data_IF_345787235424
#
_entry.id   IF_345787235424
#
_cell.length_a   1.000
_cell.length_b   1.000
_cell.length_c   1.000
_cell.angle_alpha   90.00
_cell.angle_beta   90.00
_cell.angle_gamma   90.00
#
_symmetry.space_group_name_H-M   'P 1'
#
loop_
_entity.id
_entity.type
_entity.pdbx_description
1 polymer ?
#
# COMPACT_ATOMS: atom_id res chain seq x y z
N UNK A 1 -29.35 -19.72 -24.29
CA UNK A 1 -29.76 -21.24 -24.01
C UNK A 1 -30.88 -21.15 -23.13
N UNK A 2 -32.28 -21.32 -23.47
CA UNK A 2 -33.46 -21.24 -22.47
C UNK A 2 -33.23 -21.75 -21.43
N UNK A 3 -33.61 -20.83 -19.98
CA UNK A 3 -33.37 -21.99 -18.60
C UNK A 3 -34.65 -22.50 -18.31
N UNK A 4 -34.17 -23.78 -18.73
CA UNK A 4 -36.07 -24.76 -18.51
C UNK A 4 -36.39 -24.63 -16.51
N UNK A 5 -37.41 -23.43 -16.22
CA UNK A 5 -37.76 -23.37 -15.07
C UNK A 5 -37.78 -24.93 -14.31
N UNK A 6 -37.12 -24.91 -12.96
CA UNK A 6 -36.53 -25.68 -12.27
C UNK A 6 -37.15 -25.68 -10.74
N UNK A 7 -37.92 -27.23 -10.67
CA UNK A 7 -38.78 -27.02 -8.62
C UNK A 7 -37.90 -27.38 -7.59
N UNK A 8 -36.90 -27.90 -8.61
CA UNK A 8 -35.83 -29.14 -7.89
C UNK A 8 -36.17 -29.95 -7.02
N UNK A 9 -35.75 -30.99 -6.58
CA UNK A 9 -35.92 -31.60 -5.61
C UNK A 9 -35.57 -31.71 -3.97
N UNK A 10 -36.57 -31.73 -3.29
CA UNK A 10 -36.02 -31.11 -1.88
C UNK A 10 -36.25 -32.90 -1.28
N UNK A 11 -35.47 -33.39 -0.51
CA UNK A 11 -35.42 -34.15 0.79
C UNK A 11 -34.12 -34.37 1.79
N UNK A 12 -34.21 -35.11 2.61
CA UNK A 12 -34.14 -35.51 4.02
C UNK A 12 -32.87 -36.32 4.52
N UNK A 13 -31.45 -35.86 4.84
CA UNK A 13 -30.65 -36.62 4.40
C UNK A 13 -29.66 -35.99 6.24
N UNK A 14 -29.03 -37.24 7.33
CA UNK A 14 -28.56 -36.75 7.67
C UNK A 14 -28.95 -35.51 8.89
N UNK A 15 -30.23 -35.20 9.47
CA UNK A 15 -30.71 -34.36 10.25
C UNK A 15 -31.17 -32.85 9.21
N UNK A 16 -30.37 -32.97 8.17
CA UNK A 16 -30.87 -31.82 7.20
C UNK A 16 -31.94 -31.84 5.82
N UNK A 17 -32.71 -30.43 5.49
CA UNK A 17 -33.36 -30.47 5.16
C UNK A 17 -31.88 -30.05 3.18
N UNK A 18 -32.09 -30.94 1.89
CA UNK A 18 -31.59 -31.14 0.80
C UNK A 18 -32.41 -30.32 -0.48
N UNK A 19 -32.08 -29.32 -1.20
CA UNK A 19 -32.52 -29.23 -2.59
C UNK A 19 -31.21 -30.14 -3.62
N UNK A 20 -31.97 -30.67 -4.39
CA UNK A 20 -31.09 -31.06 -5.56
C UNK A 20 -31.94 -30.42 -6.76
N UNK A 21 -30.93 -30.00 -7.66
CA UNK A 21 -31.34 -29.40 -9.12
C UNK A 21 -29.93 -29.41 -10.01
N UNK A 22 -30.22 -28.79 -11.14
CA UNK A 22 -29.10 -28.86 -12.64
C UNK A 22 -28.96 -27.29 -12.44
N UNK A 23 -27.34 -27.36 -12.17
CA UNK A 23 -26.53 -25.77 -12.54
C UNK A 23 -25.63 -25.68 -13.56
N UNK A 24 -25.14 -24.68 -14.16
CA UNK A 24 -24.73 -24.74 -15.15
C UNK A 24 -23.17 -24.33 -14.61
N UNK A 25 -22.69 -25.11 -14.55
CA UNK A 25 -20.77 -25.02 -13.86
C UNK A 25 -19.54 -24.94 -15.47
N UNK A 26 -19.21 -23.59 -14.87
CA UNK A 26 -17.87 -23.58 -15.63
C UNK A 26 -16.58 -24.81 -15.47
N UNK A 27 -15.94 -25.22 -16.25
CA UNK A 27 -15.44 -26.40 -16.18
C UNK A 27 -13.78 -25.60 -16.27
N UNK A 28 -13.06 -26.60 -16.50
CA UNK A 28 -11.34 -26.37 -16.39
C UNK A 28 -10.72 -26.00 -17.49
N UNK A 29 -11.63 -26.19 -18.56
CA UNK A 29 -11.36 -26.26 -19.90
C UNK A 29 -11.95 -24.27 -20.53
N UNK A 30 -13.30 -24.10 -19.98
CA UNK A 30 -13.52 -23.29 -20.35
C UNK A 30 -15.33 -23.59 -20.60
N UNK A 31 -15.28 -24.88 -20.94
CA UNK A 31 -16.58 -25.33 -20.88
C UNK A 31 -18.03 -25.50 -19.86
N UNK A 32 -19.18 -25.20 -20.24
CA UNK A 32 -20.39 -25.14 -19.81
C UNK A 32 -20.77 -26.57 -19.62
N UNK A 33 -21.02 -27.21 -18.23
CA UNK A 33 -21.29 -28.31 -18.63
C UNK A 33 -23.07 -28.43 -16.94
N UNK A 34 -23.92 -28.90 -17.57
CA UNK A 34 -25.20 -28.72 -16.95
C UNK A 34 -24.88 -30.14 -15.99
N UNK A 35 -24.43 -29.68 -14.33
CA UNK A 35 -24.75 -30.40 -13.81
C UNK A 35 -25.37 -30.47 -12.31
N UNK A 36 -25.61 -31.94 -12.11
CA UNK A 36 -26.79 -32.26 -11.02
C UNK A 36 -26.09 -31.82 -9.54
N UNK A 37 -26.47 -30.38 -8.61
CA UNK A 37 -26.26 -29.94 -7.59
C UNK A 37 -27.49 -30.04 -6.35
N UNK A 38 -26.40 -30.54 -5.38
CA UNK A 38 -27.06 -30.94 -4.25
C UNK A 38 -27.21 -29.88 -3.25
N UNK A 39 -27.99 -28.74 -2.58
CA UNK A 39 -27.54 -27.86 -1.80
C UNK A 39 -28.12 -27.99 -0.55
N UNK A 40 -27.68 -27.65 0.89
CA UNK A 40 -28.70 -27.95 2.00
C UNK A 40 -29.15 -26.15 2.34
N UNK A 41 -30.42 -27.01 3.06
CA UNK A 41 -31.45 -25.39 3.30
C UNK A 41 -31.60 -25.21 4.34
N UNK A 42 -32.21 -26.55 5.38
CA UNK A 42 -32.33 -25.91 6.44
C UNK A 42 -32.44 -27.26 7.66
N UNK A 43 -31.93 -26.79 8.94
CA UNK A 43 -32.34 -28.18 9.91
C UNK A 43 -33.20 -28.82 10.32
N UNK A 44 -33.61 -29.96 10.23
CA UNK A 44 -35.19 -31.06 10.83
C UNK A 44 -34.77 -30.40 11.69
N UNK A 45 -36.17 -29.40 12.22
CA UNK A 45 -36.36 -29.09 13.86
C UNK A 45 -38.05 -28.94 13.40
N UNK A 46 -38.38 -28.52 14.78
CA UNK A 46 -39.83 -28.30 14.44
C UNK A 46 -40.63 -27.27 13.72
N UNK A 47 -39.73 -25.64 13.44
CA UNK A 47 -39.99 -25.06 12.17
C UNK A 47 -40.36 -25.37 11.07
N UNK A 48 -39.12 -26.81 10.75
CA UNK A 48 -39.17 -27.51 9.40
C UNK A 48 -39.16 -29.20 9.69
N UNK A 49 -40.39 -29.56 10.12
CA UNK A 49 -41.10 -30.76 10.14
C UNK A 49 -41.28 -31.27 9.13
N UNK A 50 -41.61 -30.76 8.16
CA UNK A 50 -42.33 -31.56 6.75
C UNK A 50 -41.57 -31.15 5.67
N UNK A 51 -41.67 -31.61 4.13
CA UNK A 51 -41.05 -31.18 3.31
C UNK A 51 -41.95 -29.87 2.39
N UNK A 52 -43.03 -29.94 2.76
CA UNK A 52 -43.95 -28.66 2.72
C UNK A 52 -44.01 -27.58 3.20
N UNK A 53 -43.47 -27.45 4.30
CA UNK A 53 -42.66 -26.47 5.77
C UNK A 53 -40.84 -26.06 4.72
N UNK A 54 -40.62 -26.42 3.94
CA UNK A 54 -38.94 -26.34 3.78
C UNK A 54 -38.95 -25.73 1.89
N UNK A 55 -40.35 -26.29 0.98
CA UNK A 55 -40.49 -25.79 -0.52
C UNK A 55 -40.33 -24.33 -0.59
N UNK A 56 -40.71 -23.23 0.13
CA UNK A 56 -40.89 -21.75 -0.22
C UNK A 56 -39.22 -21.65 0.02
N UNK A 57 -38.24 -21.97 0.97
CA UNK A 57 -36.89 -21.54 0.97
C UNK A 57 -36.04 -22.09 -0.07
N UNK A 58 -36.80 -23.58 -0.93
CA UNK A 58 -36.08 -23.90 -1.73
C UNK A 58 -36.47 -23.42 -3.47
N UNK A 59 -37.63 -22.90 -3.42
CA UNK A 59 -38.11 -21.84 -4.49
C UNK A 59 -37.39 -20.51 -4.10
N UNK A 60 -37.09 -20.04 -3.22
CA UNK A 60 -36.20 -19.17 -2.94
C UNK A 60 -34.61 -18.81 -3.76
N UNK A 61 -34.41 -20.15 -2.92
CA UNK A 61 -32.92 -20.89 -3.91
C UNK A 61 -32.74 -20.41 -5.01
N UNK A 62 -33.74 -21.09 -5.62
CA UNK A 62 -33.77 -21.66 -7.16
C UNK A 62 -34.57 -20.45 -7.88
N UNK A 63 -34.95 -19.49 -7.51
CA UNK A 63 -35.27 -18.16 -8.11
C UNK A 63 -34.66 -17.60 -8.73
N UNK A 64 -33.31 -17.39 -8.62
CA UNK A 64 -32.27 -16.54 -9.65
C UNK A 64 -31.49 -17.20 -10.29
N UNK A 65 -31.65 -18.84 -9.75
CA UNK A 65 -30.86 -19.70 -10.99
C UNK A 65 -31.93 -19.77 -12.31
N UNK A 66 -33.72 -19.72 -11.68
CA UNK A 66 -34.43 -20.00 -12.89
C UNK A 66 -34.71 -18.82 -13.51
N UNK A 67 -34.07 -17.50 -13.01
CA UNK A 67 -34.34 -16.58 -13.87
C UNK A 67 -32.94 -15.85 -14.20
N UNK A 68 -31.96 -16.88 -14.14
CA UNK A 68 -30.45 -16.62 -15.43
C UNK A 68 -29.74 -15.68 -14.57
N UNK A 69 -30.31 -15.61 -13.29
CA UNK A 69 -29.70 -14.17 -12.34
C UNK A 69 -27.99 -14.45 -12.04
N UNK A 70 -27.57 -15.63 -12.45
CA UNK A 70 -26.41 -15.59 -11.94
C UNK A 70 -25.40 -16.66 -13.56
N UNK A 71 -24.68 -16.08 -13.58
CA UNK A 71 -23.64 -16.44 -15.15
C UNK A 71 -22.54 -17.90 -14.29
N UNK A 72 -22.49 -18.85 -15.78
CA UNK A 72 -21.65 -19.54 -15.25
C UNK A 72 -20.21 -19.22 -14.69
N UNK A 73 -19.60 -18.07 -14.99
CA UNK A 73 -18.61 -17.88 -14.64
C UNK A 73 -18.51 -17.35 -13.27
N UNK A 74 -19.55 -17.19 -12.36
CA UNK A 74 -19.51 -17.16 -10.66
C UNK A 74 -19.72 -18.57 -10.24
N UNK A 75 -19.31 -19.80 -11.06
CA UNK A 75 -19.42 -21.09 -10.51
C UNK A 75 -17.56 -21.30 -10.25
N UNK A 76 -16.62 -20.53 -11.13
CA UNK A 76 -15.26 -20.48 -10.82
C UNK A 76 -14.89 -20.60 -9.71
N UNK A 77 -14.02 -21.63 -9.04
CA UNK A 77 -13.17 -21.04 -7.94
C UNK A 77 -12.53 -19.41 -7.84
N UNK A 78 -12.30 -19.08 -6.36
CA UNK A 78 -11.59 -17.86 -6.49
C UNK A 78 -10.15 -17.68 -6.82
N UNK A 79 -9.56 -19.05 -6.75
CA UNK A 79 -8.14 -19.58 -7.30
C UNK A 79 -8.09 -19.43 -8.82
N UNK A 80 -9.03 -20.26 -9.47
CA UNK A 80 -8.87 -19.86 -10.89
C UNK A 80 -9.39 -18.85 -11.52
N UNK A 81 -9.65 -17.68 -11.15
CA UNK A 81 -10.30 -16.39 -11.43
C UNK A 81 -8.99 -15.85 -11.31
N UNK A 82 -8.83 -15.78 -9.63
CA UNK A 82 -7.61 -14.28 -9.85
C UNK A 82 -6.02 -15.18 -10.56
N UNK A 83 -5.90 -16.24 -10.55
CA UNK A 83 -4.81 -16.92 -11.42
C UNK A 83 -4.82 -16.38 -12.91
N UNK A 84 -5.92 -17.13 -13.74
CA UNK A 84 -6.41 -16.88 -14.68
C UNK A 84 -6.62 -16.10 -15.24
N UNK A 85 -7.36 -14.68 -14.59
CA UNK A 85 -8.08 -13.94 -14.97
C UNK A 85 -7.47 -12.41 -14.42
N UNK A 86 -7.90 -12.64 -13.28
CA UNK A 86 -7.06 -11.12 -12.20
C UNK A 86 -5.93 -10.86 -12.68
N UNK A 87 -5.18 -11.69 -11.96
CA UNK A 87 -3.35 -11.61 -11.93
C UNK A 87 -3.05 -10.86 -13.16
N UNK A 88 -3.30 -11.89 -14.61
CA UNK A 88 -3.14 -11.48 -15.90
C UNK A 88 -3.50 -10.17 -15.98
N UNK A 89 -4.64 -9.77 -16.06
CA UNK A 89 -5.11 -8.40 -16.15
C UNK A 89 -4.23 -7.34 -15.51
N UNK A 90 -4.08 -7.58 -14.15
CA UNK A 90 -3.26 -6.33 -13.11
C UNK A 90 -1.44 -6.31 -13.89
N UNK A 91 -0.90 -7.44 -14.41
CA UNK A 91 0.21 -7.57 -14.49
C UNK A 91 -0.11 -6.85 -16.14
N UNK A 92 -0.78 -6.54 -17.22
CA UNK A 92 -1.06 -6.41 -18.30
C UNK A 92 -1.42 -4.17 -18.27
N UNK A 93 -1.82 -4.20 -17.15
CA UNK A 93 -3.00 -3.11 -16.50
C UNK A 93 -1.61 -1.79 -15.40
N UNK A 94 -1.46 -2.44 -14.93
CA UNK A 94 -0.29 -2.14 -13.80
C UNK A 94 1.21 -2.58 -13.76
N UNK A 95 1.79 -1.51 -12.87
CA UNK A 95 3.10 -1.58 -12.27
C UNK A 95 3.68 -2.76 -11.87
N UNK A 96 4.79 -3.35 -12.72
CA UNK A 96 5.05 -4.48 -12.08
C UNK A 96 5.66 -4.90 -10.83
N UNK A 97 5.53 -3.65 -9.76
CA UNK A 97 5.81 -3.53 -8.21
C UNK A 97 4.23 -3.79 -7.65
N UNK A 98 3.14 -3.07 -8.59
CA UNK A 98 1.78 -3.59 -8.04
C UNK A 98 1.45 -5.12 -8.13
N UNK A 99 2.00 -5.76 -9.35
CA UNK A 99 1.54 -6.81 -10.30
C UNK A 99 2.15 -7.94 -8.78
N UNK A 100 3.37 -7.51 -8.27
CA UNK A 100 4.18 -8.04 -7.59
C UNK A 100 3.48 -8.73 -6.36
N UNK A 101 3.16 -6.93 -5.56
CA UNK A 101 2.68 -6.69 -4.06
C UNK A 101 1.66 -7.75 -4.29
N UNK A 102 0.36 -7.58 -5.35
CA UNK A 102 -0.94 -8.46 -5.38
C UNK A 102 -0.88 -9.70 -5.49
N UNK A 103 0.75 -10.47 -6.20
CA UNK A 103 0.32 -11.89 -6.19
C UNK A 103 1.72 -12.50 -5.08
N UNK A 104 1.87 -11.87 -4.60
CA UNK A 104 2.28 -12.31 -3.19
C UNK A 104 1.18 -12.68 -2.26
N UNK A 105 0.19 -10.97 -1.92
CA UNK A 105 -0.68 -11.14 -1.02
C UNK A 105 -1.59 -12.51 -1.43
N UNK A 106 -1.68 -12.40 -2.52
CA UNK A 106 -2.75 -13.82 -2.77
C UNK A 106 -1.96 -14.96 -2.64
N UNK A 107 -1.21 -15.21 -2.93
CA UNK A 107 -0.07 -16.40 -2.34
C UNK A 107 0.30 -16.74 -1.10
N UNK A 108 0.74 -15.92 -0.31
CA UNK A 108 0.76 -15.49 0.89
C UNK A 108 -0.35 -15.74 1.75
N UNK A 109 -1.17 -14.91 1.41
CA UNK A 109 -2.03 -14.92 2.87
C UNK A 109 -3.75 -15.63 2.18
N UNK A 110 -4.12 -15.52 0.98
CA UNK A 110 -5.37 -15.54 0.21
C UNK A 110 -5.87 -16.63 -0.27
N UNK A 111 -5.05 -17.63 -0.69
CA UNK A 111 -5.22 -18.81 -1.83
C UNK A 111 -5.35 -19.64 -1.47
N UNK A 112 -4.48 -20.53 -0.13
CA UNK A 112 -4.96 -21.67 0.98
C UNK A 112 -6.50 -20.91 1.75
N UNK A 113 -6.86 -19.96 1.94
CA UNK A 113 -7.82 -19.61 3.28
C UNK A 113 -9.07 -19.70 2.32
N UNK A 114 -9.23 -19.25 1.00
CA UNK A 114 -10.07 -18.67 0.12
C UNK A 114 -10.00 -19.08 -1.39
N UNK A 115 -9.41 -19.63 -2.05
CA UNK A 115 -8.90 -19.94 -2.93
C UNK A 115 -10.34 -21.00 -3.77
N UNK A 116 -10.53 -21.98 -2.93
CA UNK A 116 -11.66 -22.86 -3.01
C UNK A 116 -12.99 -22.23 -3.25
N UNK A 117 -13.14 -21.29 -2.71
CA UNK A 117 -15.02 -20.52 -2.77
C UNK A 117 -15.10 -20.47 -4.08
N UNK A 118 -16.31 -20.99 -4.45
CA UNK A 118 -16.40 -20.08 -5.95
C UNK A 118 -16.93 -18.92 -5.66
N UNK A 119 -16.98 -17.86 -6.59
CA UNK A 119 -17.02 -16.49 -7.00
C UNK A 119 -18.36 -15.83 -6.12
N UNK A 120 -19.64 -16.86 -6.95
CA UNK A 120 -20.56 -16.66 -6.45
C UNK A 120 -21.04 -16.84 -5.14
N UNK A 121 -20.65 -17.69 -4.40
CA UNK A 121 -20.78 -18.04 -3.00
C UNK A 121 -19.73 -17.67 -1.80
N UNK A 122 -18.70 -16.79 -2.24
CA UNK A 122 -18.68 -15.96 -1.31
C UNK A 122 -19.32 -14.70 -0.70
N UNK A 123 -19.49 -14.73 0.53
CA UNK A 123 -19.81 -13.87 1.54
C UNK A 123 -19.57 -12.97 2.08
N UNK A 124 -19.73 -11.83 2.90
CA UNK A 124 -19.81 -10.60 3.59
C UNK A 124 -18.73 -11.79 4.77
N UNK A 125 -19.98 -12.26 5.28
CA UNK A 125 -19.12 -13.31 6.85
C UNK A 125 -18.42 -14.06 6.15
N UNK A 126 -17.90 -14.15 5.03
CA UNK A 126 -16.78 -15.39 4.73
C UNK A 126 -15.27 -14.39 4.78
N UNK A 127 -15.59 -13.41 4.30
CA UNK A 127 -14.66 -11.95 4.21
C UNK A 127 -14.03 -11.96 5.75
N UNK A 128 -15.12 -11.59 6.45
CA UNK A 128 -15.28 -11.07 7.85
C UNK A 128 -14.41 -12.52 8.50
N UNK A 129 -14.58 -13.79 8.31
CA UNK A 129 -14.12 -14.69 8.85
C UNK A 129 -12.53 -14.78 8.46
N UNK A 130 -12.01 -14.66 7.10
CA UNK A 130 -11.06 -15.05 6.30
C UNK A 130 -10.22 -13.71 7.22
N UNK A 131 -10.25 -12.52 6.87
CA UNK A 131 -9.40 -11.15 7.75
C UNK A 131 -9.25 -11.39 9.27
N UNK A 132 -10.16 -11.73 10.16
CA UNK A 132 -10.39 -12.42 11.24
C UNK A 132 -9.04 -13.57 12.09
N UNK A 133 -9.22 -14.69 11.01
CA UNK A 133 -8.10 -15.72 11.07
C UNK A 133 -7.06 -15.32 10.58
N UNK A 134 -7.06 -14.43 9.08
CA UNK A 134 -5.17 -13.81 9.26
C UNK A 134 -4.92 -13.15 9.99
N UNK A 135 -5.67 -12.29 10.92
CA UNK A 135 -5.08 -11.70 12.03
C UNK A 135 -4.61 -12.00 13.19
N UNK A 136 -5.19 -13.37 13.21
CA UNK A 136 -4.86 -14.34 14.27
C UNK A 136 -3.36 -15.15 14.23
N UNK A 137 -3.34 -15.52 12.81
CA UNK A 137 -2.42 -16.52 12.26
C UNK A 137 -0.87 -15.76 12.35
N UNK A 138 -1.22 -14.42 12.08
CA UNK A 138 0.31 -13.63 11.51
C UNK A 138 0.46 -12.71 11.98
N UNK A 139 -0.80 -12.11 12.85
CA UNK A 139 -0.49 -10.79 13.57
C UNK A 139 -0.24 -9.49 12.76
N UNK A 140 -0.07 -9.42 11.46
CA UNK A 140 -0.24 -8.44 10.54
C UNK A 140 -0.65 -7.14 11.00
N UNK A 141 0.29 -5.97 10.55
CA UNK A 141 -0.33 -4.59 10.88
C UNK A 141 -1.67 -4.19 10.28
N UNK A 142 -2.59 -3.33 11.02
CA UNK A 142 -3.67 -3.02 10.59
C UNK A 142 -3.94 -2.28 8.71
N UNK A 143 -2.30 -1.84 8.39
CA UNK A 143 -2.28 -1.34 7.37
C UNK A 143 -2.09 -2.75 6.37
N UNK A 144 -1.49 -3.86 6.46
CA UNK A 144 -1.58 -4.74 6.05
C UNK A 144 -3.12 -5.86 5.72
N UNK A 145 -4.18 -5.61 6.84
CA UNK A 145 -5.21 -6.10 6.71
C UNK A 145 -5.55 -5.71 5.75
N UNK A 146 -5.57 -3.81 5.64
CA UNK A 146 -6.19 -3.08 4.62
C UNK A 146 -6.33 -3.57 3.44
N UNK A 147 -4.51 -3.40 3.16
CA UNK A 147 -3.88 -4.12 1.69
C UNK A 147 -4.80 -5.29 1.17
N UNK A 148 -4.61 -6.32 1.81
CA UNK A 148 -5.71 -7.74 1.92
C UNK A 148 -6.74 -7.74 1.62
N UNK A 149 -7.52 -6.36 2.50
CA UNK A 149 -9.32 -6.31 1.93
C UNK A 149 -9.41 -5.59 0.88
N UNK A 150 -8.48 -4.52 0.49
CA UNK A 150 -8.54 -4.03 -0.68
C UNK A 150 -8.04 -4.71 -2.05
N UNK A 151 -7.47 -5.52 -1.83
CA UNK A 151 -6.98 -6.45 -2.93
C UNK A 151 -8.20 -7.38 -3.02
N UNK A 152 -8.71 -7.86 -1.97
CA UNK A 152 -10.40 -8.72 -2.24
C UNK A 152 -11.35 -7.86 -3.04
N UNK A 153 -11.04 -6.89 -2.49
CA UNK A 153 -12.55 -6.17 -3.23
C UNK A 153 -12.25 -5.32 -4.30
N UNK A 154 -11.03 -5.26 -4.66
CA UNK A 154 -10.53 -5.56 -6.66
C UNK A 154 -11.03 -6.74 -7.47
N UNK A 155 -10.10 -7.87 -6.61
CA UNK A 155 -10.98 -9.16 -7.42
C UNK A 155 -12.20 -9.41 -7.66
N UNK A 156 -13.35 -8.43 -6.63
CA UNK A 156 -14.79 -9.05 -7.21
C UNK A 156 -14.89 -7.55 -7.63
N UNK A 157 -14.55 -6.67 -7.56
CA UNK A 157 -15.06 -5.84 -8.47
C UNK A 157 -14.94 -5.94 -10.00
N UNK A 158 -13.55 -7.00 -10.19
CA UNK A 158 -13.24 -6.88 -11.68
C UNK A 158 -13.96 -7.68 -12.01
N UNK A 159 -14.57 -9.23 -11.06
CA UNK A 159 -15.05 -10.06 -11.16
C UNK A 159 -16.78 -9.66 -11.76
N UNK A 160 -17.34 -8.34 -10.98
CA UNK A 160 -18.38 -8.08 -11.55
C UNK A 160 -18.57 -7.24 -13.21
N UNK A 161 -17.21 -6.49 -13.28
CA UNK A 161 -17.25 -6.15 -14.55
C UNK A 161 -17.16 -6.81 -15.60
N UNK A 162 -16.60 -8.08 -15.70
CA UNK A 162 -16.84 -8.98 -16.14
C UNK A 162 -18.10 -10.07 -16.41
N UNK A 163 -18.84 -9.53 -15.71
CA UNK A 163 -20.19 -10.43 -15.87
C UNK A 163 -20.27 -11.45 -14.80
N UNK A 164 -19.19 -12.17 -14.48
CA UNK A 164 -18.64 -13.17 -13.61
C UNK A 164 -19.30 -13.03 -12.17
N UNK A 165 -19.90 -11.47 -11.82
CA UNK A 165 -20.62 -11.47 -10.78
C UNK A 165 -21.23 -10.69 -11.08
N UNK A 166 -23.10 -10.95 -10.09
CA UNK A 166 -23.75 -10.10 -10.05
C UNK A 166 -24.18 -9.73 -8.40
N UNK A 167 -24.64 -8.44 -8.43
CA UNK A 167 -24.99 -7.50 -7.15
C UNK A 167 -24.28 -7.01 -6.57
N UNK A 168 -23.61 -6.78 -5.20
CA UNK A 168 -23.47 -6.01 -4.32
C UNK A 168 -21.50 -6.95 -4.53
N UNK A 169 -20.73 -6.41 -3.91
CA UNK A 169 -19.64 -6.79 -4.03
C UNK A 169 -19.31 -7.37 -2.44
N UNK A 170 -18.96 -8.32 -2.06
CA UNK A 170 -19.65 -9.35 -0.77
C UNK A 170 -17.73 -8.91 0.21
N UNK A 171 -17.00 -8.13 -0.32
CA UNK A 171 -15.68 -7.15 0.36
C UNK A 171 -16.28 -5.80 1.13
N UNK A 172 -17.58 -5.03 0.49
CA UNK A 172 -17.87 -3.91 0.71
C UNK A 172 -17.96 -3.52 2.13
N UNK A 173 -18.72 -3.96 2.88
CA UNK A 173 -19.23 -4.26 4.31
C UNK A 173 -18.92 -4.83 5.25
N UNK A 174 -17.44 -5.77 5.08
CA UNK A 174 -16.05 -6.70 5.41
C UNK A 174 -15.71 -5.50 6.41
N UNK A 175 -15.46 -5.74 7.99
CA UNK A 175 -14.87 -4.80 8.66
C UNK A 175 -13.23 -5.28 8.77
N UNK A 176 -12.39 -4.58 9.16
CA UNK A 176 -11.12 -5.02 9.49
C UNK A 176 -10.80 -5.13 10.71
N UNK A 177 -10.43 -6.70 11.53
CA UNK A 177 -10.54 -6.42 12.88
C UNK A 177 -9.51 -5.85 13.64
N UNK A 178 -9.78 -5.77 15.06
CA UNK A 178 -8.13 -5.31 15.55
C UNK A 178 -7.61 -6.02 15.20
N UNK A 179 -6.23 -5.10 15.37
CA UNK A 179 -5.12 -5.47 14.98
C UNK A 179 -3.85 -4.68 15.58
N UNK A 180 -2.72 -4.77 15.51
CA UNK A 180 -1.13 -4.26 16.11
C UNK A 180 -1.89 -2.51 14.83
N UNK A 181 -1.50 -1.46 15.23
CA UNK A 181 -0.94 -0.60 14.79
C UNK A 181 0.19 -0.46 13.98
N UNK A 182 0.70 0.36 12.94
CA UNK A 182 2.04 0.18 12.07
C UNK A 182 3.13 0.90 13.38
N UNK A 183 3.49 0.22 12.94
CA UNK A 183 5.63 1.05 14.11
C UNK A 183 5.46 2.43 13.74
N UNK A 184 6.10 3.22 14.36
CA UNK A 184 6.12 4.55 14.64
C UNK A 184 7.29 4.35 13.45
N UNK A 185 7.10 5.16 12.78
CA UNK A 185 8.12 5.44 11.22
C UNK A 185 9.28 6.41 11.61
N UNK A 186 11.10 5.75 11.57
CA UNK A 186 12.18 6.97 11.77
C UNK A 186 12.02 8.29 10.65
N UNK A 187 12.65 9.28 11.15
CA UNK A 187 12.83 10.53 10.45
C UNK A 187 14.15 11.16 10.93
N UNK A 188 15.53 10.76 10.17
CA UNK A 188 16.99 10.99 10.03
C UNK A 188 17.05 12.52 10.66
N UNK A 189 17.48 12.81 11.55
CA UNK A 189 18.28 14.73 11.78
C UNK A 189 18.86 14.74 11.27
N UNK A 190 19.77 16.44 11.12
CA UNK A 190 20.55 16.97 10.35
C UNK A 190 21.74 16.51 10.96
N UNK A 191 21.94 15.89 12.50
CA UNK A 191 22.98 15.81 13.43
C UNK A 191 23.20 14.31 12.70
N UNK A 192 22.22 13.20 13.00
CA UNK A 192 22.58 11.78 12.34
C UNK A 192 22.43 12.23 10.92
N UNK A 193 22.43 12.39 10.05
CA UNK A 193 23.22 12.48 8.67
C UNK A 193 24.26 13.28 8.60
N UNK A 194 24.75 14.31 9.31
CA UNK A 194 25.89 14.48 9.48
C UNK A 194 26.77 13.45 9.84
N UNK A 195 26.57 13.07 11.00
CA UNK A 195 27.10 11.35 11.57
C UNK A 195 27.24 10.66 10.74
N UNK A 196 26.36 10.30 9.67
CA UNK A 196 26.15 9.02 8.83
C UNK A 196 27.29 9.38 7.69
N UNK A 197 27.48 10.97 7.38
CA UNK A 197 28.60 11.22 6.32
C UNK A 197 29.72 11.00 6.47
N UNK A 198 30.24 11.24 7.62
CA UNK A 198 31.44 11.18 8.06
C UNK A 198 31.63 9.66 8.19
N UNK A 199 31.13 8.89 8.26
CA UNK A 199 31.65 7.39 8.70
C UNK A 199 31.30 6.34 7.14
N UNK A 200 30.68 6.94 6.63
CA UNK A 200 30.10 6.28 5.27
C UNK A 200 31.51 6.17 4.08
N UNK A 201 32.09 5.26 3.82
CA UNK A 201 32.95 5.47 2.41
C UNK A 201 32.30 5.73 1.57
N UNK A 202 33.04 6.32 -0.03
CA UNK A 202 32.48 6.48 -1.02
C UNK A 202 32.62 5.03 -1.96
N UNK A 203 31.53 4.79 -2.72
CA UNK A 203 29.94 6.25 -3.02
C UNK A 203 29.20 5.74 -1.93
N UNK A 204 28.53 5.43 -0.88
CA UNK A 204 27.83 5.15 -0.02
C UNK A 204 27.26 6.34 0.67
N UNK A 205 28.49 7.58 0.94
CA UNK A 205 28.35 8.56 1.20
C UNK A 205 27.77 9.64 0.66
N UNK A 206 27.57 9.58 -0.72
CA UNK A 206 27.38 10.33 -1.64
C UNK A 206 25.73 10.21 -2.07
N UNK A 207 25.57 8.50 -2.09
CA UNK A 207 24.46 7.95 -2.22
C UNK A 207 23.20 8.56 -0.82
N UNK A 208 23.95 8.44 -0.23
CA UNK A 208 22.96 8.65 1.43
C UNK A 208 22.59 10.31 1.36
N UNK A 209 23.95 11.18 0.96
CA UNK A 209 23.80 12.72 1.24
C UNK A 209 22.59 12.72 -0.22
N UNK A 210 22.58 12.26 -1.30
CA UNK A 210 21.69 12.67 -2.21
C UNK A 210 19.79 12.17 -1.89
N UNK A 211 19.88 10.93 -1.03
CA UNK A 211 18.60 10.38 -0.50
C UNK A 211 17.83 11.48 0.51
N UNK A 212 19.10 12.37 1.69
CA UNK A 212 19.03 12.88 2.62
C UNK A 212 18.33 14.48 1.79
N UNK A 213 19.48 15.03 0.81
CA UNK A 213 18.87 16.58 0.69
C UNK A 213 18.12 16.50 -0.61
N UNK A 214 18.19 15.33 -1.34
CA UNK A 214 16.92 15.57 -2.08
C UNK A 214 15.97 14.78 -1.83
N UNK A 215 15.63 13.80 -0.84
CA UNK A 215 14.20 13.34 -0.60
C UNK A 215 13.47 12.41 -1.54
N UNK A 216 14.45 12.30 -2.68
CA UNK A 216 14.04 11.04 -3.41
C UNK A 216 13.83 9.51 -3.56
N UNK A 217 12.34 9.32 -3.25
CA UNK A 217 12.53 7.61 -3.68
C UNK A 217 13.63 6.90 -3.88
N UNK A 218 13.25 5.73 -3.45
CA UNK A 218 14.73 4.67 -3.79
C UNK A 218 14.49 4.29 -5.15
N UNK A 219 13.45 4.23 -6.01
CA UNK A 219 13.87 4.22 -7.14
C UNK A 219 14.03 5.08 -8.01
N UNK A 220 13.45 6.42 -7.54
CA UNK A 220 14.03 7.64 -8.03
C UNK A 220 15.45 7.89 -8.01
N UNK A 221 16.15 7.01 -6.72
CA UNK A 221 17.79 7.44 -6.30
C UNK A 221 18.21 6.77 -7.30
N UNK A 222 17.73 5.50 -7.89
CA UNK A 222 18.42 4.28 -8.87
C UNK A 222 18.38 4.61 -10.37
N UNK A 223 17.27 5.47 -10.35
CA UNK A 223 16.61 6.10 -11.53
C UNK A 223 17.42 7.64 -12.26
N UNK A 224 18.33 8.17 -11.21
CA UNK A 224 19.20 9.86 -11.20
C UNK A 224 20.08 9.51 -12.39
N UNK A 225 19.91 10.51 -13.54
CA UNK A 225 20.37 10.66 -14.61
C UNK A 225 21.75 11.75 -14.99
N UNK A 226 22.91 11.48 -15.23
CA UNK A 226 24.27 13.09 -14.98
C UNK A 226 23.32 14.09 -16.44
N UNK A 227 22.33 13.64 -17.40
CA UNK A 227 21.91 14.83 -17.80
C UNK A 227 20.68 15.65 -17.84
N UNK A 228 20.02 15.18 -16.27
CA UNK A 228 18.99 16.01 -15.66
C UNK A 228 20.08 16.80 -14.88
N UNK A 229 21.38 16.62 -14.12
CA UNK A 229 21.81 17.33 -12.95
C UNK A 229 22.36 18.65 -13.81
N UNK A 230 22.02 19.83 -13.26
CA UNK A 230 22.51 20.78 -13.88
C UNK A 230 24.31 22.18 -12.41
N UNK A 231 24.47 20.91 -11.69
CA UNK A 231 25.36 21.68 -10.10
C UNK A 231 24.03 22.36 -9.51
N UNK A 232 23.42 22.85 -9.98
CA UNK A 232 22.05 23.79 -8.87
C UNK A 232 20.74 22.73 -8.88
N UNK A 233 20.59 21.90 -9.72
CA UNK A 233 19.19 21.80 -9.70
C UNK A 233 19.40 19.92 -10.49
N UNK A 234 18.44 19.29 -10.00
CA UNK A 234 18.26 17.46 -10.34
C UNK A 234 16.99 17.53 -10.89
N UNK A 235 16.86 16.78 -12.05
CA UNK A 235 15.76 16.50 -12.45
C UNK A 235 15.04 15.20 -12.40
N UNK A 236 13.86 14.62 -11.81
CA UNK A 236 13.77 12.88 -11.76
C UNK A 236 12.88 12.64 -12.92
N UNK A 237 13.55 12.10 -14.01
CA UNK A 237 12.92 11.58 -15.10
C UNK A 237 12.41 10.28 -15.41
N UNK A 238 12.76 9.44 -14.22
CA UNK A 238 12.36 8.02 -14.29
C UNK A 238 12.80 7.13 -12.88
N UNK A 239 12.39 6.24 -12.43
CA UNK A 239 12.54 5.24 -11.50
C UNK A 239 12.75 4.07 -11.82
N UNK A 240 13.61 3.33 -11.34
CA UNK A 240 14.25 1.98 -11.75
C UNK A 240 13.44 0.92 -10.12
N UNK A 241 13.11 -0.06 -10.28
CA UNK A 241 12.19 -1.46 -9.53
C UNK A 241 12.94 -2.47 -10.36
N UNK A 242 13.63 -3.04 -9.40
CA UNK A 242 13.88 -4.55 -9.97
C UNK A 242 14.24 -4.70 -11.39
N UNK A 243 14.80 -3.90 -12.01
CA UNK A 243 15.45 -3.53 -13.53
C UNK A 243 14.61 -3.09 -14.72
N UNK A 244 13.48 -2.60 -13.90
CA UNK A 244 12.49 -2.24 -14.68
C UNK A 244 12.54 -0.40 -14.41
N UNK A 245 12.43 0.15 -15.70
CA UNK A 245 12.56 1.51 -15.82
C UNK A 245 10.81 1.58 -16.19
N UNK A 246 10.68 2.71 -15.17
CA UNK A 246 9.03 3.09 -15.10
C UNK A 246 9.52 5.10 -15.06
N UNK A 247 8.59 5.51 -15.64
CA UNK A 247 8.05 6.79 -15.36
C UNK A 247 7.91 7.57 -13.67
N UNK A 248 7.76 8.47 -13.54
CA UNK A 248 7.50 8.86 -12.08
C UNK A 248 5.85 8.97 -12.12
N UNK A 249 5.56 8.53 -11.02
CA UNK A 249 3.96 8.17 -10.98
C UNK A 249 3.10 9.28 -11.02
N UNK A 250 3.30 10.81 -10.92
CA UNK A 250 2.64 11.99 -11.36
C UNK A 250 3.31 12.85 -11.90
N UNK A 251 3.06 14.12 -12.46
CA UNK A 251 3.40 14.91 -13.27
C UNK A 251 4.02 16.16 -12.27
N UNK A 252 3.68 15.97 -11.19
CA UNK A 252 4.56 16.72 -10.19
C UNK A 252 5.61 16.19 -9.50
N UNK A 253 5.28 15.17 -9.47
CA UNK A 253 7.23 14.05 -9.34
C UNK A 253 8.34 14.53 -10.30
N UNK A 254 8.03 15.38 -11.84
CA UNK A 254 8.78 15.30 -12.74
C UNK A 254 9.61 17.07 -12.67
N UNK A 255 8.87 17.88 -11.39
CA UNK A 255 9.71 19.15 -11.18
C UNK A 255 11.03 18.61 -10.85
N UNK A 256 12.01 20.13 -10.95
CA UNK A 256 13.12 20.10 -10.51
C UNK A 256 13.31 20.12 -9.48
N UNK A 257 14.46 19.67 -8.37
CA UNK A 257 14.80 19.53 -6.88
C UNK A 257 15.75 20.66 -7.07
N UNK A 258 15.94 21.47 -6.25
CA UNK A 258 17.31 22.61 -6.03
C UNK A 258 18.61 21.30 -5.53
N UNK A 259 19.40 21.46 -5.45
CA UNK A 259 20.76 20.77 -5.08
C UNK A 259 21.62 21.67 -4.30
N UNK A 260 21.41 21.71 -3.29
CA UNK A 260 22.48 22.92 -2.10
C UNK A 260 23.73 22.48 -2.50
N UNK A 261 24.95 23.42 -2.33
CA UNK A 261 25.87 23.35 -2.50
C UNK A 261 27.23 22.26 -2.01
N UNK A 262 26.68 21.81 -0.90
CA UNK A 262 27.43 20.54 0.24
C UNK A 262 27.17 19.36 -1.09
N UNK A 263 25.89 18.93 -1.43
CA UNK A 263 25.41 17.85 -2.33
C UNK A 263 26.24 17.88 -3.85
N UNK A 264 26.11 19.39 -4.04
CA UNK A 264 26.68 19.67 -5.29
C UNK A 264 28.64 18.95 -5.67
N UNK A 265 29.00 19.92 -4.80
CA UNK A 265 30.19 19.61 -4.27
C UNK A 265 30.52 17.48 -4.42
N UNK A 266 29.93 17.36 -3.39
CA UNK A 266 29.92 14.87 -3.38
C UNK A 266 29.26 14.88 -4.76
N UNK A 267 28.37 14.89 -5.43
CA UNK A 267 28.25 15.00 -6.68
C UNK A 267 28.93 15.10 -7.87
N UNK A 268 29.63 16.41 -7.82
CA UNK A 268 31.03 16.66 -8.97
C UNK A 268 31.92 15.84 -8.66
N UNK A 269 32.41 15.76 -7.76
CA UNK A 269 33.38 14.83 -7.19
C UNK A 269 33.19 13.43 -7.52
N UNK A 270 31.75 12.58 -7.12
CA UNK A 270 31.53 11.68 -7.82
C UNK A 270 31.63 11.25 -8.98
N UNK A 271 31.00 12.36 -9.83
CA UNK A 271 31.19 12.63 -11.78
C UNK A 271 33.01 12.48 -11.99
N UNK A 272 33.30 13.02 -11.16
CA UNK A 272 35.16 12.94 -10.96
C UNK A 272 35.69 11.63 -11.19
N UNK A 273 35.03 10.36 -10.44
CA UNK A 273 35.68 9.25 -10.17
C UNK A 273 35.12 8.43 -11.09
N UNK A 274 34.14 9.09 -11.60
CA UNK A 274 33.96 7.48 -13.02
C UNK A 274 33.79 8.13 -14.34
N UNK A 275 35.07 9.25 -14.89
CA UNK A 275 35.66 10.02 -15.75
C UNK A 275 34.45 11.15 -16.56
N UNK A 276 33.86 11.74 -15.74
CA UNK A 276 32.99 12.88 -15.98
C UNK A 276 32.25 12.45 -16.98
N UNK A 277 31.33 11.68 -16.66
CA UNK A 277 30.33 11.40 -17.89
C UNK A 277 29.39 12.49 -17.92
N UNK A 278 28.94 12.97 -19.06
CA UNK A 278 27.55 13.46 -19.34
C UNK A 278 26.29 13.04 -19.59
N UNK A 279 25.96 11.61 -19.49
CA UNK A 279 25.19 11.03 -19.77
C UNK A 279 25.22 9.61 -18.45
N UNK A 280 23.74 9.42 -18.86
CA UNK A 280 23.70 8.03 -17.98
C UNK A 280 23.41 8.09 -16.51
N UNK A 281 23.53 7.09 -15.86
CA UNK A 281 23.14 6.97 -14.29
C UNK A 281 23.82 7.86 -13.22
N UNK A 282 23.29 8.43 -12.29
CA UNK A 282 24.46 8.87 -11.64
C UNK A 282 25.17 8.13 -10.87
N UNK A 283 24.30 6.74 -10.25
CA UNK A 283 24.77 5.79 -9.54
C UNK A 283 24.84 4.48 -10.44
N UNK A 284 25.86 3.93 -10.46
CA UNK A 284 26.22 2.67 -11.14
C UNK A 284 26.57 1.76 -10.35
N UNK A 285 26.71 0.24 -10.88
CA UNK A 285 27.71 -0.67 -10.41
C UNK A 285 28.68 -0.74 -11.77
N UNK A 286 29.53 -2.04 -11.24
CA UNK A 286 30.98 -1.71 -12.43
C UNK A 286 30.34 -2.33 -13.50
N UNK A 287 29.26 -3.04 -13.86
CA UNK A 287 29.05 -2.56 -15.07
C UNK A 287 27.74 -1.88 -15.97
N UNK A 288 27.87 -0.57 -15.68
CA UNK A 288 27.04 0.50 -16.01
C UNK A 288 25.64 0.18 -15.79
N UNK A 289 25.22 -0.69 -15.07
CA UNK A 289 23.67 -1.29 -14.35
C UNK A 289 23.47 -0.12 -13.65
N UNK A 290 22.11 0.01 -12.98
CA UNK A 290 22.03 0.59 -12.21
C UNK A 290 22.49 -0.06 -10.58
N UNK A 291 22.72 0.77 -9.64
CA UNK A 291 23.48 0.04 -8.32
C UNK A 291 22.38 -0.74 -7.49
N UNK A 292 22.66 -1.87 -7.04
CA UNK A 292 21.89 -2.19 -5.89
C UNK A 292 21.74 -1.67 -4.68
N UNK A 293 21.30 -0.70 -4.39
CA UNK A 293 20.95 -0.43 -3.06
C UNK A 293 20.58 -1.06 -1.83
N UNK A 294 20.35 -1.97 -2.35
CA UNK A 294 20.07 -3.33 -1.04
C UNK A 294 21.62 -4.08 -0.71
N UNK A 295 22.21 -4.27 -1.65
CA UNK A 295 23.54 -4.70 -1.76
C UNK A 295 24.76 -3.70 -1.14
N UNK A 296 24.21 -2.43 -1.66
CA UNK A 296 24.93 -1.55 -0.73
C UNK A 296 24.88 -1.49 0.85
N UNK A 297 23.28 -1.53 0.90
CA UNK A 297 22.87 -1.20 2.40
C UNK A 297 23.58 -2.40 2.91
N UNK A 298 23.85 -3.78 2.93
CA UNK A 298 24.10 -4.89 3.66
C UNK A 298 25.74 -4.44 4.10
N UNK A 299 26.45 -4.47 2.84
CA UNK A 299 27.96 -4.78 2.72
C UNK A 299 28.68 -3.24 3.32
N UNK A 300 28.11 -2.08 2.81
CA UNK A 300 29.02 -1.08 3.51
C UNK A 300 28.00 0.14 4.90
N UNK A 301 27.16 0.18 4.17
CA UNK A 301 25.96 1.11 5.11
C UNK A 301 26.01 0.79 6.36
N UNK A 302 25.19 -0.48 6.53
CA UNK A 302 25.20 -1.19 7.93
C UNK A 302 26.55 -1.44 8.80
N UNK A 303 27.49 -1.86 8.58
CA UNK A 303 28.81 -2.19 8.82
C UNK A 303 29.27 -1.06 9.12
N UNK A 304 29.71 0.42 8.58
CA UNK A 304 29.76 1.05 9.04
C UNK A 304 29.14 1.93 10.05
N UNK A 305 27.72 2.06 9.81
CA UNK A 305 26.75 2.89 11.02
C UNK A 305 27.20 1.76 12.12
N UNK A 306 27.33 0.85 12.32
CA UNK A 306 26.97 -0.23 13.47
C UNK A 306 28.01 0.33 13.94
N UNK A 307 29.46 0.33 13.13
CA UNK A 307 30.82 0.68 14.32
C UNK A 307 30.68 2.05 14.85
N UNK A 308 30.04 3.22 14.25
CA UNK A 308 29.46 4.29 14.64
C UNK A 308 28.30 4.52 15.73
N UNK A 309 27.79 3.08 16.33
CA UNK A 309 26.46 3.17 16.84
C UNK A 309 25.42 3.67 16.27
N UNK A 310 25.24 3.61 14.90
CA UNK A 310 24.27 4.66 14.26
C UNK A 310 23.50 3.26 14.14
N UNK A 311 22.10 3.60 13.89
CA UNK A 311 21.14 2.36 13.54
C UNK A 311 20.40 3.13 12.05
N UNK A 312 20.64 1.73 10.96
CA UNK A 312 19.96 2.20 9.44
C UNK A 312 18.29 1.68 9.65
N UNK A 313 17.42 3.47 9.46
CA UNK A 313 16.01 3.42 9.05
C UNK A 313 15.23 2.94 7.77
N UNK A 314 16.17 2.69 7.13
CA UNK A 314 16.30 2.54 5.51
C UNK A 314 15.96 3.63 4.59
N UNK A 315 15.61 3.57 3.36
CA UNK A 315 15.68 4.72 2.75
C UNK A 315 14.91 5.88 2.98
N UNK A 316 13.61 5.66 3.31
CA UNK A 316 12.20 6.45 3.32
C UNK A 316 12.48 6.97 4.68
N UNK A 317 13.55 7.17 5.37
CA UNK A 317 13.41 7.73 6.68
C UNK A 317 14.14 8.98 6.07
N UNK A 318 15.02 8.81 5.26
CA UNK A 318 16.18 10.35 4.61
C UNK A 318 14.75 11.29 4.00
N UNK A 319 13.76 10.49 3.15
CA UNK A 319 12.41 11.60 2.88
C UNK A 319 11.92 12.27 3.67
N UNK A 320 11.22 11.44 4.93
CA UNK A 320 10.92 11.83 6.22
C UNK A 320 11.37 12.56 7.01
N UNK A 321 12.73 12.93 6.72
CA UNK A 321 13.61 13.58 7.91
C UNK A 321 14.07 14.37 6.96
N UNK A 322 13.82 15.19 5.58
CA UNK A 322 14.01 16.19 4.82
C UNK A 322 12.15 16.60 5.26
N UNK A 323 11.61 16.32 5.21
CA UNK A 323 10.39 17.02 6.15
C UNK A 323 10.10 17.43 7.22
N UNK A 324 10.80 16.40 8.02
CA UNK A 324 10.90 17.00 9.72
C UNK A 324 11.68 18.12 9.50
N UNK A 325 13.00 17.96 9.10
CA UNK A 325 13.45 19.16 9.18
C UNK A 325 13.70 20.40 8.53
N UNK A 326 12.54 20.09 7.19
CA UNK A 326 12.85 21.43 6.73
C UNK A 326 11.02 22.08 7.42
N UNK A 327 10.47 21.53 8.40
CA UNK A 327 9.37 21.75 8.83
C UNK A 327 10.14 22.33 10.13
N UNK A 328 10.77 21.91 11.25
CA UNK A 328 11.51 22.32 12.23
C UNK A 328 12.54 23.80 11.57
N UNK A 329 13.06 23.88 10.49
CA UNK A 329 13.21 25.46 9.85
C UNK A 329 12.69 26.25 9.90
N UNK A 330 11.22 25.91 9.78
CA UNK A 330 10.12 26.95 9.79
C UNK A 330 9.26 27.28 8.41
N UNK A 331 10.07 26.57 7.82
CA UNK A 331 9.55 25.94 6.13
C UNK A 331 8.04 25.91 5.67
N UNK A 332 7.38 26.50 5.36
CA UNK A 332 5.72 26.33 5.10
C UNK A 332 5.72 24.82 4.54
N UNK A 333 4.22 24.05 5.10
CA UNK A 333 4.13 22.91 4.19
C UNK A 333 3.38 22.95 3.04
N UNK A 334 3.25 23.83 2.36
CA UNK A 334 3.54 23.84 0.96
C UNK A 334 4.90 23.45 0.08
N UNK A 335 5.91 24.77 0.52
CA UNK A 335 7.16 24.37 -0.03
C UNK A 335 7.54 23.35 0.47
N UNK A 336 7.51 22.42 1.46
CA UNK A 336 7.91 21.04 1.68
C UNK A 336 7.49 20.20 0.99
N UNK A 337 6.00 19.96 0.64
CA UNK A 337 5.15 19.59 0.15
C UNK A 337 5.75 19.93 -2.05
N UNK A 338 6.10 20.83 -2.38
CA UNK A 338 6.53 21.16 -3.74
C UNK A 338 8.11 20.39 -3.53
N UNK A 339 9.44 20.59 -2.53
CA UNK A 339 10.21 20.19 -2.39
C UNK A 339 10.38 18.43 -2.87
N UNK A 340 9.34 18.09 -1.95
CA UNK A 340 9.38 16.19 -1.70
C UNK A 340 8.40 15.66 -2.70
N UNK A 341 7.56 16.91 -3.57
CA UNK A 341 7.07 16.29 -5.17
C UNK A 341 5.29 15.56 -4.61
N UNK A 342 5.03 15.93 -3.09
CA UNK A 342 3.85 14.79 -2.79
C UNK A 342 2.67 15.61 -3.56
N UNK A 343 1.81 14.30 -3.98
CA UNK A 343 0.62 14.71 -4.95
C UNK A 343 -0.38 15.29 -4.02
N UNK A 344 -0.36 15.09 -2.39
CA UNK A 344 -1.44 15.34 -1.82
C UNK A 344 -0.36 15.69 -0.04
N UNK A 345 -1.04 16.79 -0.12
CA UNK A 345 -0.13 17.55 1.13
C UNK A 345 -0.35 16.49 2.36
N UNK A 346 -1.74 15.95 3.16
CA UNK A 346 -1.88 14.68 3.51
C UNK A 346 -0.94 13.99 3.94
N UNK A 347 -0.03 13.52 2.95
CA UNK A 347 1.36 12.47 2.91
C UNK A 347 2.67 13.24 3.63
N UNK A 348 2.72 14.43 3.01
CA UNK A 348 3.60 15.50 3.84
C UNK A 348 3.21 15.57 5.36
N UNK A 349 2.32 15.86 5.69
CA UNK A 349 1.78 16.08 7.19
C UNK A 349 2.08 15.20 8.03
N UNK A 350 1.39 13.75 7.61
CA UNK A 350 1.60 12.31 8.13
C UNK A 350 3.26 12.48 8.34
N UNK A 351 4.22 12.72 8.02
CA UNK A 351 5.67 12.44 7.88
C UNK A 351 6.18 13.20 9.34
N UNK A 352 5.72 14.44 9.50
CA UNK A 352 6.22 15.21 10.58
C UNK A 352 5.49 15.37 11.77
N UNK A 353 3.88 14.98 11.77
CA UNK A 353 3.22 15.52 13.12
C UNK A 353 3.38 14.46 14.11
N UNK A 354 4.06 13.27 13.47
CA UNK A 354 4.08 12.60 15.22
C UNK A 354 5.46 13.16 16.08
N UNK A 355 6.38 14.35 15.39
CA UNK A 355 7.13 15.13 16.53
C UNK A 355 6.49 15.74 17.24
N UNK A 356 5.79 16.34 16.94
CA UNK A 356 5.07 17.93 17.36
C UNK A 356 4.42 17.88 19.16
N UNK A 357 5.12 17.02 19.95
CA UNK A 357 4.84 17.39 21.53
C UNK A 357 5.73 18.41 21.80
N UNK A 358 7.04 18.53 21.67
CA UNK A 358 7.64 19.05 21.78
C UNK A 358 7.32 20.97 21.07
N UNK A 359 7.40 20.59 19.78
CA UNK A 359 7.25 22.04 19.43
C UNK A 359 5.61 22.48 19.44
N UNK A 360 4.91 21.85 20.33
CA UNK A 360 3.57 22.63 20.65
C UNK A 360 4.13 23.43 21.96
N UNK A 361 4.69 23.01 23.26
CA UNK A 361 4.91 23.65 24.11
C UNK A 361 5.56 24.59 23.56
N UNK A 362 6.87 25.29 22.64
CA UNK A 362 7.50 26.03 22.60
C UNK A 362 6.61 27.18 21.86
N UNK A 363 5.49 26.68 20.80
CA UNK A 363 5.20 27.60 20.06
C UNK A 363 3.85 28.14 21.07
N UNK A 364 3.27 27.45 21.73
CA UNK A 364 2.37 28.13 23.13
C UNK A 364 3.37 29.04 23.73
N UNK A 365 4.55 29.09 24.56
CA UNK A 365 5.56 30.17 24.94
C UNK A 365 6.01 31.16 24.07
N UNK A 366 5.87 30.75 22.92
CA UNK A 366 6.19 31.76 21.73
C UNK A 366 5.06 33.11 22.19
N UNK A 367 3.39 32.01 22.04
CA UNK A 367 2.21 33.11 21.67
C UNK A 367 2.32 33.77 23.02
N UNK A 368 2.57 32.62 24.09
CA UNK A 368 2.41 33.24 25.34
C UNK A 368 3.19 35.14 25.91
N UNK A 369 4.65 34.94 25.24
CA UNK A 369 5.61 35.73 24.96
C UNK A 369 5.37 37.28 24.70
N UNK A 370 4.69 37.04 23.09
CA UNK A 370 3.98 37.53 22.37
C UNK A 370 2.75 38.82 23.24
N UNK A 371 1.59 37.60 23.80
CA UNK A 371 0.81 38.61 24.60
C UNK A 371 1.28 38.80 25.66
N UNK A 372 1.90 38.78 26.42
CA UNK A 372 2.67 39.23 27.57
C UNK A 372 3.70 40.65 27.29
N UNK A 373 3.87 40.67 26.05
CA UNK A 373 4.53 41.87 25.63
C UNK A 373 3.97 43.27 25.17
N UNK A 374 2.17 42.60 25.01
CA UNK A 374 1.11 43.75 24.17
C UNK A 374 0.31 43.88 25.29
N UNK A 375 0.31 43.65 26.94
CA UNK A 375 0.62 44.24 27.95
C UNK A 375 1.29 44.40 28.96
N UNK A 376 1.81 45.63 28.90
CA UNK A 376 2.36 45.86 30.10
C UNK A 376 1.86 46.66 31.21
N UNK A 377 2.41 45.79 32.16
CA UNK A 377 1.48 46.45 33.35
C UNK A 377 1.73 47.96 33.39
N UNK A 378 0.79 48.39 33.48
CA UNK A 378 0.82 49.97 33.81
C UNK A 378 1.48 49.71 35.54
N UNK A 379 2.56 50.56 35.65
CA UNK A 379 2.57 50.83 36.96
C UNK A 379 2.07 51.36 37.88
N UNK A 380 1.56 50.67 39.02
CA UNK A 380 0.46 51.49 40.11
C UNK A 380 1.96 52.56 40.84
N UNK A 381 1.66 53.54 40.21
CA UNK A 381 2.11 54.99 41.07
C UNK A 381 1.56 55.08 42.44
N UNK A 382 2.21 54.87 42.97
CA UNK A 382 1.76 55.15 44.59
C UNK A 382 1.78 56.52 44.76
N UNK A 383 0.90 57.66 45.27
CA UNK A 383 0.91 59.02 45.03
C UNK A 383 0.53 58.60 47.08
N UNK A 384 1.79 58.97 47.37
CA UNK A 384 1.90 59.60 48.97
C UNK A 384 1.26 60.97 49.12
N UNK A 385 0.37 61.22 49.56
CA UNK A 385 -0.75 62.61 50.07
C UNK A 385 -0.26 62.38 51.93
N UNK A 386 0.19 63.20 52.17
CA UNK A 386 0.58 64.29 53.40
C UNK A 386 -1.25 64.20 54.71
#
# INVERSE_FOLDING_TARGET
MKTRHQKGYVYRKSGWWYVRYYDNVMQEDGSITRVQVARRIAPVCDQYRSKRAVVPLADELLLPINRGAYPPEGTMTLERFVEHTYLPHVAAQKRPSTYRGYRNLWKDCLKLCCGGIRLREFRTCDGERLLTAIAQQSEPSRNTLKHIKSLLSAIFKHAKRLGALNGINPIQDVSIPKARESGDTFAYSLEEINQMLTVLPEPAATVVATAAFLGVRKGELRGLLWENYSGSEIRVTQSIWEGFVTEPKTRKSKAPIPVIGPLATKLDGHRLTQGNPERGLIFTSGNSRPLDLNNLVQRFIKPALERAGLTWHAWHAFRRGLATNLYRLGVPDKTIQAILRHADISTTMNSYVKSVSADTVAAMRSLERVCTSMHPTSGATGARVV
#
